data_IF_269560242474
#
_entry.id   IF_269560242474
#
_cell.length_a   1.000
_cell.length_b   1.000
_cell.length_c   1.000
_cell.angle_alpha   90.00
_cell.angle_beta   90.00
_cell.angle_gamma   90.00
#
_symmetry.space_group_name_H-M   'P 1'
#
loop_
_entity.id
_entity.type
_entity.pdbx_description
1 polymer ?
#
# COMPACT_ATOMS: atom_id res chain seq x y z
N UNK A 1 16.98 -18.39 -54.21
CA UNK A 1 16.56 -19.14 -52.45
C UNK A 1 17.43 -17.79 -52.06
N UNK A 2 16.46 -16.31 -51.48
CA UNK A 2 16.92 -15.47 -50.73
C UNK A 2 16.16 -15.17 -49.79
N UNK A 3 16.38 -15.84 -48.73
CA UNK A 3 15.79 -14.89 -47.20
C UNK A 3 14.92 -13.92 -47.46
N UNK A 4 13.40 -14.13 -46.87
CA UNK A 4 12.52 -13.65 -46.09
C UNK A 4 12.46 -14.50 -45.12
N UNK A 5 13.62 -14.06 -43.57
CA UNK A 5 13.63 -13.86 -43.18
C UNK A 5 12.94 -12.49 -42.05
N UNK A 6 11.50 -12.73 -42.58
CA UNK A 6 10.74 -11.45 -41.92
C UNK A 6 10.89 -11.95 -40.14
N UNK A 7 11.90 -10.69 -40.02
CA UNK A 7 12.16 -10.25 -38.37
C UNK A 7 10.63 -9.56 -38.41
N UNK A 8 9.44 -10.62 -37.86
CA UNK A 8 7.86 -10.00 -37.04
C UNK A 8 8.85 -9.47 -35.92
N UNK A 9 9.28 -8.19 -36.29
CA UNK A 9 9.70 -7.22 -34.78
C UNK A 9 8.42 -6.94 -33.95
N UNK A 10 8.16 -7.60 -32.67
CA UNK A 10 7.80 -7.89 -32.00
C UNK A 10 8.21 -6.37 -30.96
N UNK A 11 7.34 -5.31 -31.07
CA UNK A 11 7.44 -3.65 -30.82
C UNK A 11 6.39 -3.96 -29.35
N UNK A 12 7.23 -4.98 -28.27
CA UNK A 12 6.25 -4.76 -27.16
C UNK A 12 5.89 -3.44 -26.41
N UNK A 13 5.12 -2.89 -26.86
CA UNK A 13 5.14 -1.35 -26.24
C UNK A 13 5.28 -1.52 -24.95
N UNK A 14 5.92 -1.05 -24.08
CA UNK A 14 6.16 -0.38 -22.78
C UNK A 14 5.18 0.52 -22.27
N UNK A 15 3.72 0.16 -21.43
CA UNK A 15 3.11 0.59 -20.54
C UNK A 15 3.67 0.64 -19.57
N UNK A 16 3.49 2.45 -18.68
CA UNK A 16 4.32 3.03 -17.44
C UNK A 16 3.54 1.68 -17.07
N UNK A 17 4.12 0.79 -15.68
CA UNK A 17 3.33 0.32 -14.65
C UNK A 17 3.50 1.52 -13.87
N UNK A 18 2.45 2.02 -13.44
CA UNK A 18 2.32 2.74 -11.96
C UNK A 18 1.78 1.94 -10.47
N UNK A 19 2.94 1.53 -9.81
CA UNK A 19 2.94 0.93 -8.45
C UNK A 19 1.36 1.57 -8.00
N UNK A 20 0.47 0.96 -7.14
CA UNK A 20 -0.67 1.08 -6.63
C UNK A 20 0.00 0.52 -5.15
N UNK A 21 -0.73 1.12 -4.43
CA UNK A 21 -0.89 0.56 -2.93
C UNK A 21 -2.18 1.02 -2.39
N UNK A 22 -2.22 0.04 -1.53
CA UNK A 22 -3.33 0.32 -0.02
C UNK A 22 -3.09 1.24 0.97
N UNK A 23 -3.67 1.73 1.25
CA UNK A 23 -3.72 2.87 2.62
C UNK A 23 -4.35 2.18 3.84
N UNK A 24 -4.47 2.25 4.94
CA UNK A 24 -4.87 1.60 5.95
C UNK A 24 -5.49 2.59 7.33
N UNK A 25 -6.84 3.03 7.79
CA UNK A 25 -6.45 3.85 8.82
C UNK A 25 -6.67 2.62 9.72
N UNK A 26 -5.28 2.61 10.47
CA UNK A 26 -5.24 1.40 11.73
C UNK A 26 -5.55 2.17 13.21
N UNK A 27 -6.65 0.93 14.12
CA UNK A 27 -6.74 2.01 15.15
C UNK A 27 -5.74 0.89 16.32
N UNK A 28 -4.86 1.41 16.85
CA UNK A 28 -4.12 0.48 17.96
C UNK A 28 -4.79 1.18 19.45
N UNK A 29 -5.57 -0.26 20.13
CA UNK A 29 -6.14 0.19 21.24
C UNK A 29 -5.60 -0.84 22.01
N UNK A 30 -5.50 -0.35 23.59
CA UNK A 30 -5.33 -1.22 24.96
C UNK A 30 -6.40 -1.32 25.22
N UNK A 31 -6.98 -2.87 25.58
CA UNK A 31 -7.92 -3.17 25.90
C UNK A 31 -7.90 -3.52 27.58
N UNK A 32 -6.89 -2.95 28.12
CA UNK A 32 -7.13 -3.09 29.79
C UNK A 32 -6.91 -1.60 30.35
N UNK A 33 -6.68 -0.14 29.25
CA UNK A 33 -6.55 1.34 29.57
C UNK A 33 -7.30 1.93 29.04
N UNK A 34 -8.33 0.80 27.93
CA UNK A 34 -9.21 1.82 27.07
C UNK A 34 -8.36 3.21 26.21
N UNK A 35 -6.99 3.48 25.87
CA UNK A 35 -6.43 4.17 25.36
C UNK A 35 -6.51 3.70 24.03
N UNK A 36 -6.61 4.71 22.97
CA UNK A 36 -7.10 4.04 21.64
C UNK A 36 -6.29 5.64 20.80
N UNK A 37 -5.32 4.98 19.64
CA UNK A 37 -4.27 5.64 19.01
C UNK A 37 -4.61 5.42 17.39
N UNK A 38 -4.88 6.24 16.70
CA UNK A 38 -5.30 6.50 14.87
C UNK A 38 -4.60 6.38 14.51
N UNK A 39 -3.90 5.86 13.64
CA UNK A 39 -2.67 6.15 12.41
C UNK A 39 -3.39 5.46 11.34
N UNK A 40 -2.45 6.81 9.98
CA UNK A 40 -2.36 5.90 8.40
C UNK A 40 -1.39 5.24 8.41
N UNK A 41 -1.35 3.95 7.65
CA UNK A 41 -0.30 3.23 7.40
C UNK A 41 -0.49 2.24 5.76
N UNK A 42 0.86 2.25 5.04
CA UNK A 42 0.72 1.62 4.32
C UNK A 42 0.55 -0.05 4.34
N UNK A 43 1.18 -0.45 6.06
CA UNK A 43 1.46 -1.79 6.31
C UNK A 43 -0.15 -2.13 7.25
N UNK A 44 -0.71 -3.32 6.60
CA UNK A 44 -1.73 -3.78 6.98
C UNK A 44 -1.39 -3.89 8.56
N UNK A 45 -2.24 -3.96 9.41
CA UNK A 45 -2.17 -4.52 10.88
C UNK A 45 -1.37 -5.28 11.42
N UNK A 46 -1.14 -6.74 10.68
CA UNK A 46 -0.19 -7.91 10.97
C UNK A 46 1.59 -6.96 10.53
N UNK A 47 1.89 -6.59 9.64
CA UNK A 47 2.63 -6.20 8.99
C UNK A 47 3.20 -4.71 10.25
N UNK A 48 2.09 -4.12 10.24
CA UNK A 48 2.59 -3.12 11.41
C UNK A 48 3.23 -3.16 12.37
N UNK A 49 2.29 -4.20 13.32
CA UNK A 49 3.23 -4.90 14.23
C UNK A 49 5.04 -5.19 14.31
N UNK A 50 4.79 -5.40 13.07
CA UNK A 50 6.13 -6.44 12.80
C UNK A 50 7.82 -4.99 12.80
N UNK A 51 6.92 -3.69 12.01
CA UNK A 51 8.24 -2.72 11.61
C UNK A 51 7.82 -1.43 12.54
N UNK A 52 6.68 -1.06 13.97
CA UNK A 52 6.51 -0.42 14.82
C UNK A 52 6.38 -0.45 16.22
N UNK A 53 7.09 0.62 17.52
CA UNK A 53 6.67 -0.25 18.51
C UNK A 53 5.20 -0.47 18.71
N UNK A 54 4.48 -1.60 19.38
CA UNK A 54 2.78 -1.81 19.78
C UNK A 54 3.34 -2.53 21.24
N UNK A 55 2.61 -2.56 21.78
CA UNK A 55 2.65 -3.28 22.93
C UNK A 55 1.88 -4.54 23.02
N UNK A 56 2.75 -5.75 24.14
CA UNK A 56 1.56 -6.89 23.89
C UNK A 56 0.65 -7.08 23.38
N UNK A 57 -0.07 -6.30 24.56
CA UNK A 57 -1.81 -5.86 25.28
C UNK A 57 -2.02 -4.91 23.96
N UNK A 58 -1.40 -4.50 23.28
CA UNK A 58 -1.79 -3.75 23.06
C UNK A 58 -2.81 -4.88 21.50
N UNK A 59 -3.84 -3.95 20.71
CA UNK A 59 -4.67 -4.88 19.45
C UNK A 59 -4.43 -3.66 18.40
N UNK A 60 -4.18 -4.26 17.15
CA UNK A 60 -3.92 -3.52 15.89
C UNK A 60 -4.59 -4.11 14.81
N UNK A 61 -5.87 -3.26 14.42
CA UNK A 61 -6.78 -3.25 13.36
C UNK A 61 -7.16 -2.13 12.34
N UNK A 62 -8.29 -2.65 11.62
CA UNK A 62 -8.43 -1.50 10.32
C UNK A 62 -9.18 -1.03 10.62
N UNK A 63 -10.42 0.33 10.27
CA UNK A 63 -11.84 0.80 10.68
C UNK A 63 -11.90 1.05 9.14
N UNK A 64 -10.99 1.52 8.15
CA UNK A 64 -11.18 1.80 6.98
C UNK A 64 -9.96 1.30 6.23
N UNK A 65 -9.94 1.22 4.60
CA UNK A 65 -8.75 0.94 3.77
C UNK A 65 -9.30 2.00 2.40
N UNK A 66 -8.11 2.06 1.49
CA UNK A 66 -8.39 2.56 0.38
C UNK A 66 -7.29 2.98 -0.43
N UNK A 67 -7.67 2.86 -2.13
CA UNK A 67 -6.45 2.40 -3.43
C UNK A 67 -5.79 3.60 -3.18
N UNK A 68 -4.28 4.00 -3.25
CA UNK A 68 -4.17 4.74 -3.84
C UNK A 68 -2.99 4.43 -4.99
N UNK A 69 -3.40 5.31 -6.20
CA UNK A 69 -3.31 5.00 -7.14
C UNK A 69 -2.43 6.27 -7.84
N UNK A 70 -1.55 5.82 -8.85
CA UNK A 70 -0.23 6.69 -9.52
C UNK A 70 0.85 6.65 -8.79
N UNK A 71 1.71 7.17 -9.23
CA UNK A 71 3.05 6.93 -8.65
C UNK A 71 3.90 7.09 -7.62
N UNK A 72 4.12 6.55 -6.78
CA UNK A 72 4.72 6.13 -5.60
C UNK A 72 6.26 6.92 -5.15
N UNK A 73 6.85 6.90 -6.25
CA UNK A 73 8.20 7.16 -6.21
C UNK A 73 8.19 8.53 -5.15
N UNK A 74 9.95 7.86 -4.18
CA UNK A 74 10.51 9.15 -4.16
C UNK A 74 9.94 9.58 -2.39
N UNK A 75 9.20 9.12 -1.82
CA UNK A 75 8.56 8.91 -0.44
C UNK A 75 7.52 9.90 0.14
N UNK A 76 6.43 10.17 -1.16
CA UNK A 76 5.70 10.69 -1.35
C UNK A 76 4.90 10.68 0.32
N UNK A 77 3.72 11.81 0.45
CA UNK A 77 2.80 11.06 1.64
C UNK A 77 2.13 10.46 1.11
N UNK A 78 1.26 9.49 2.28
CA UNK A 78 -0.01 8.62 1.61
C UNK A 78 -0.78 9.38 1.19
N UNK A 79 -1.50 9.05 0.09
CA UNK A 79 -2.52 9.66 -0.35
C UNK A 79 -3.98 9.70 0.44
N UNK A 80 -4.43 10.73 0.85
CA UNK A 80 -5.83 10.97 0.90
C UNK A 80 -7.19 9.91 1.07
N UNK A 81 -7.86 9.84 2.20
CA UNK A 81 -9.09 8.63 1.99
C UNK A 81 -9.68 9.87 1.05
N UNK A 82 -10.60 8.97 -0.16
CA UNK A 82 -11.45 9.20 -0.70
C UNK A 82 -13.12 10.07 0.07
N UNK A 83 -13.48 11.08 -0.26
CA UNK A 83 -14.99 11.26 0.31
C UNK A 83 -15.92 10.11 -0.50
N UNK A 84 -16.51 9.63 0.92
CA UNK A 84 -17.82 9.04 0.43
C UNK A 84 -18.84 9.71 -0.10
#
# INVERSE_FOLDING_TARGET
>A
MLFWAALFQITLGHSPAHAEYRAFELVIANPTTGQERVVVSTLDPRQYRHYHPVKLEEQVTYRSTWMCKGNTSGQKPICPKPEE
#
